data_IF_470376073556
#
_entry.id   IF_470376073556
#
_cell.length_a   1.000
_cell.length_b   1.000
_cell.length_c   1.000
_cell.angle_alpha   90.00
_cell.angle_beta   90.00
_cell.angle_gamma   90.00
#
_symmetry.space_group_name_H-M   'P 1'
#
loop_
_entity.id
_entity.type
_entity.pdbx_description
1 polymer ?
#
# COMPACT_ATOMS: atom_id res chain seq x y z
N UNK A 1 -13.89 20.84 15.61
CA UNK A 1 -14.71 20.24 16.19
C UNK A 1 -15.02 19.01 15.60
N UNK A 2 -14.94 17.84 16.19
CA UNK A 2 -15.14 16.49 15.91
C UNK A 2 -16.49 15.87 15.69
N UNK A 3 -16.49 15.48 14.70
CA UNK A 3 -18.19 14.95 14.44
C UNK A 3 -18.41 13.53 14.22
N UNK A 4 -19.30 13.12 15.14
CA UNK A 4 -19.10 11.78 15.35
C UNK A 4 -19.33 10.67 14.48
N UNK A 5 -18.66 9.53 14.07
CA UNK A 5 -18.94 8.81 13.02
C UNK A 5 -20.11 8.14 13.22
N UNK A 6 -21.28 8.40 12.47
CA UNK A 6 -22.29 8.35 12.07
C UNK A 6 -22.12 6.51 11.55
N UNK A 7 -22.57 5.57 12.36
CA UNK A 7 -22.55 3.92 11.94
C UNK A 7 -23.29 3.89 10.30
N UNK A 8 -22.69 3.16 9.65
CA UNK A 8 -22.96 3.32 8.10
C UNK A 8 -24.07 2.63 7.51
N UNK A 9 -24.37 4.05 6.84
CA UNK A 9 -25.47 3.46 6.10
C UNK A 9 -25.33 2.62 5.11
N UNK A 10 -25.23 1.12 4.99
CA UNK A 10 -24.48 0.86 3.56
C UNK A 10 -25.18 0.01 2.75
N UNK A 11 -26.53 0.33 2.52
CA UNK A 11 -28.38 -0.46 1.95
C UNK A 11 -28.04 0.51 0.52
N UNK A 12 -27.75 1.82 0.57
CA UNK A 12 -28.06 2.52 -0.80
C UNK A 12 -26.68 2.91 -1.32
N UNK A 13 -25.37 2.27 -1.23
CA UNK A 13 -24.50 2.66 -1.96
C UNK A 13 -23.71 1.03 -2.19
N UNK A 14 -23.53 0.51 -3.31
CA UNK A 14 -22.54 -0.44 -3.15
C UNK A 14 -21.06 -0.61 -2.38
N UNK A 15 -21.05 -1.15 -1.59
CA UNK A 15 -20.21 -0.95 -0.63
C UNK A 15 -19.05 -1.70 -1.04
N UNK A 16 -18.58 -1.45 -1.93
CA UNK A 16 -17.02 -2.37 -2.18
C UNK A 16 -15.75 -2.24 -1.28
N UNK A 17 -15.63 -2.95 -0.66
CA UNK A 17 -14.70 -3.08 0.47
C UNK A 17 -13.64 -4.04 0.02
N UNK A 18 -12.31 -3.32 -0.25
CA UNK A 18 -11.22 -4.31 -0.77
C UNK A 18 -11.14 -5.63 0.42
N UNK A 19 -10.95 -5.34 1.46
CA UNK A 19 -10.70 -5.82 2.80
C UNK A 19 -11.61 -6.91 2.64
N UNK A 20 -12.94 -7.11 2.75
CA UNK A 20 -13.46 -7.98 2.59
C UNK A 20 -13.70 -9.31 1.63
N UNK A 21 -12.80 -8.75 0.18
CA UNK A 21 -12.63 -9.12 -0.66
C UNK A 21 -11.39 -10.12 -1.48
N UNK A 22 -10.40 -9.45 0.01
CA UNK A 22 -8.97 -10.84 -0.05
C UNK A 22 -8.85 -11.51 1.01
N UNK A 23 -8.61 -12.65 0.76
CA UNK A 23 -8.96 -13.66 1.54
C UNK A 23 -8.57 -13.82 2.76
N UNK A 24 -8.64 -13.95 4.05
CA UNK A 24 -7.91 -13.97 5.46
C UNK A 24 -6.50 -14.33 5.39
N UNK A 25 -6.21 -15.65 5.01
CA UNK A 25 -5.61 -16.64 4.38
C UNK A 25 -4.33 -16.12 3.37
N UNK A 26 -4.85 -15.22 2.76
CA UNK A 26 -3.77 -14.52 1.88
C UNK A 26 -2.19 -14.88 2.55
N UNK A 27 -1.59 -14.97 1.04
CA UNK A 27 -0.08 -14.66 1.64
C UNK A 27 0.38 -13.06 2.16
N UNK A 28 -0.14 -12.40 1.24
CA UNK A 28 0.37 -10.84 0.98
C UNK A 28 -0.33 -10.38 2.62
N UNK A 29 -1.62 -10.60 3.39
CA UNK A 29 -1.69 -10.49 4.45
C UNK A 29 -0.91 -10.67 5.46
N UNK A 30 -0.43 -12.06 5.38
CA UNK A 30 0.64 -12.15 6.40
C UNK A 30 2.06 -12.13 5.70
N UNK A 31 2.41 -11.12 4.83
CA UNK A 31 3.59 -10.85 4.60
C UNK A 31 3.39 -9.41 5.19
N UNK A 32 2.55 -8.61 5.09
CA UNK A 32 2.30 -7.37 5.62
C UNK A 32 2.11 -7.08 7.06
N UNK A 33 1.91 -8.02 7.66
CA UNK A 33 1.77 -7.85 9.25
C UNK A 33 3.36 -7.87 9.81
N UNK A 34 4.60 -8.43 9.12
CA UNK A 34 5.85 -8.57 9.12
C UNK A 34 7.01 -7.19 8.87
N UNK A 35 6.07 -6.98 7.92
CA UNK A 35 6.66 -5.32 6.74
C UNK A 35 6.05 -4.15 7.20
N UNK A 36 7.43 -3.64 7.98
CA UNK A 36 7.01 -2.01 8.71
C UNK A 36 7.92 -1.14 8.27
N UNK A 37 7.51 -0.40 6.96
CA UNK A 37 8.20 0.79 6.35
C UNK A 37 8.07 2.29 6.57
N UNK A 38 7.41 1.90 7.65
CA UNK A 38 7.08 3.51 8.54
C UNK A 38 7.99 4.20 8.02
N UNK A 39 9.31 4.13 8.56
CA UNK A 39 10.36 5.21 8.79
C UNK A 39 11.19 5.09 7.25
N UNK A 40 10.55 4.54 6.52
CA UNK A 40 11.93 4.58 5.22
C UNK A 40 11.47 5.26 4.75
N UNK A 41 10.57 6.78 4.20
CA UNK A 41 10.48 7.88 3.66
C UNK A 41 11.87 8.75 4.49
N UNK A 42 11.70 9.04 5.53
CA UNK A 42 12.68 9.93 6.67
C UNK A 42 13.69 9.66 6.13
N UNK A 43 14.25 8.20 6.20
CA UNK A 43 15.64 7.66 6.27
C UNK A 43 16.22 7.88 4.78
N UNK A 44 15.15 7.98 3.68
CA UNK A 44 15.95 7.85 2.37
C UNK A 44 15.64 9.58 1.92
N UNK A 45 15.38 10.72 2.91
CA UNK A 45 14.80 12.14 2.25
C UNK A 45 15.65 12.78 2.10
N UNK A 46 17.69 12.42 2.40
CA UNK A 46 18.42 12.94 2.55
C UNK A 46 18.89 12.82 0.72
N UNK A 47 18.36 11.57 0.36
CA UNK A 47 18.76 11.53 -0.91
C UNK A 47 18.00 11.73 -2.07
N UNK A 48 16.91 12.27 -2.04
CA UNK A 48 16.19 13.12 -3.03
C UNK A 48 16.29 14.30 -3.29
N UNK A 49 16.07 14.46 -4.68
CA UNK A 49 16.20 16.14 -5.22
C UNK A 49 15.05 16.65 -4.62
N UNK A 50 15.46 17.90 -3.91
CA UNK A 50 14.71 19.21 -3.71
C UNK A 50 13.52 19.39 -4.79
N UNK A 51 14.48 19.52 -6.47
CA UNK A 51 13.76 19.97 -7.23
C UNK A 51 13.73 18.76 -8.91
N UNK A 52 12.62 19.02 -9.74
CA UNK A 52 12.05 17.81 -10.37
C UNK A 52 11.03 17.72 -9.76
N UNK A 53 10.36 15.91 -10.79
CA UNK A 53 9.72 15.60 -10.89
C UNK A 53 9.73 14.77 -9.63
N UNK A 54 8.79 14.78 -8.78
CA UNK A 54 8.46 13.66 -7.37
C UNK A 54 8.94 12.36 -7.95
N UNK A 55 9.75 11.45 -7.18
CA UNK A 55 10.12 9.82 -7.44
C UNK A 55 8.40 9.28 -6.43
N UNK A 56 8.61 8.34 -6.76
CA UNK A 56 7.36 6.86 -6.47
C UNK A 56 8.01 7.23 -5.00
N UNK A 57 6.65 7.01 -4.13
CA UNK A 57 7.70 6.71 -2.57
C UNK A 57 7.91 5.32 -2.98
N UNK A 58 8.59 5.37 -1.65
CA UNK A 58 9.91 4.32 -1.39
C UNK A 58 9.38 3.16 -0.36
N UNK A 59 7.90 3.43 -0.05
CA UNK A 59 7.15 2.16 0.66
C UNK A 59 6.20 1.43 -0.70
N UNK A 60 5.75 2.57 -1.25
CA UNK A 60 4.76 1.93 -2.47
C UNK A 60 6.07 1.30 -3.03
N UNK A 61 7.10 1.58 -3.82
CA UNK A 61 7.86 0.79 -4.38
C UNK A 61 8.57 -0.18 -3.97
N UNK A 62 8.86 -0.63 -2.39
CA UNK A 62 9.05 -1.64 -1.97
C UNK A 62 8.56 -2.76 -1.64
N UNK A 63 6.88 -2.40 -1.61
CA UNK A 63 5.44 -3.07 -1.68
C UNK A 63 5.27 -3.68 -3.23
N UNK A 64 5.57 -2.85 -3.78
CA UNK A 64 5.63 -3.36 -5.15
C UNK A 64 6.47 -4.59 -5.76
N UNK A 65 7.71 -4.44 -5.12
CA UNK A 65 8.77 -5.54 -5.32
C UNK A 65 8.41 -6.15 -4.65
N UNK A 66 7.92 -6.48 -3.59
CA UNK A 66 7.32 -7.74 -2.52
C UNK A 66 6.20 -8.38 -3.61
N UNK A 67 5.48 -7.51 -3.91
CA UNK A 67 3.90 -8.30 -4.53
C UNK A 67 4.30 -8.73 -6.26
N UNK A 68 5.88 -8.34 -6.64
CA UNK A 68 6.26 -8.84 -7.88
C UNK A 68 6.68 -10.34 -7.65
N UNK A 69 8.10 -10.08 -6.26
CA UNK A 69 8.70 -11.84 -6.08
C UNK A 69 7.74 -12.80 -5.54
N UNK A 70 6.47 -12.37 -4.70
CA UNK A 70 5.72 -13.64 -4.37
C UNK A 70 4.65 -13.84 -5.69
N UNK A 71 4.20 -13.32 -6.49
CA UNK A 71 3.41 -13.55 -7.49
C UNK A 71 4.38 -13.79 -8.77
N UNK A 72 6.04 -13.76 -8.67
CA UNK A 72 6.75 -13.83 -10.08
C UNK A 72 6.43 -12.92 -11.00
N UNK A 73 6.10 -11.77 -11.27
CA UNK A 73 6.55 -11.20 -12.29
C UNK A 73 7.72 -10.42 -11.78
N UNK A 74 8.53 -11.03 -12.77
CA UNK A 74 10.09 -10.10 -12.63
C UNK A 74 10.19 -9.18 -13.56
N UNK A 75 9.23 -8.11 -14.13
CA UNK A 75 9.35 -6.70 -14.89
C UNK A 75 9.02 -6.01 -13.87
N UNK A 76 9.54 -4.96 -13.62
CA UNK A 76 9.20 -3.38 -12.89
C UNK A 76 8.15 -3.19 -13.34
N UNK A 77 8.23 -2.84 -15.04
CA UNK A 77 7.20 -2.75 -16.30
C UNK A 77 6.15 -2.64 -15.56
N UNK A 78 5.76 -4.01 -15.51
CA UNK A 78 4.78 -4.83 -15.52
C UNK A 78 3.85 -4.80 -14.04
N UNK A 79 4.92 -3.89 -12.82
CA UNK A 79 4.80 -3.66 -11.73
C UNK A 79 4.15 -2.28 -11.34
N UNK A 80 4.62 -1.57 -12.13
CA UNK A 80 4.24 0.08 -12.34
C UNK A 80 4.12 0.81 -13.63
#
# INVERSE_FOLDING_TARGET
>A
MMGERTVAQEALFYSFNLERHVPADHLLRSIDRFVDLSGIREHLRPFYSSTGRPSIDPELMIRMLIIGYCMGIRSERRLM
#
